data_IF_840619332913
#
_entry.id   IF_840619332913
#
_cell.length_a   1.000
_cell.length_b   1.000
_cell.length_c   1.000
_cell.angle_alpha   90.00
_cell.angle_beta   90.00
_cell.angle_gamma   90.00
#
_symmetry.space_group_name_H-M   'P 1'
#
loop_
_entity.id
_entity.type
_entity.pdbx_description
1 polymer ?
#
# COMPACT_ATOMS: atom_id res chain seq x y z
N UNK A 1 66.18 -12.73 -52.09
CA UNK A 1 65.04 -12.74 -51.72
C UNK A 1 64.46 -13.38 -50.99
N UNK A 2 63.91 -12.45 -50.24
CA UNK A 2 62.75 -12.46 -48.97
C UNK A 2 62.61 -11.14 -48.86
N UNK A 3 61.76 -10.64 -49.21
CA UNK A 3 60.95 -9.30 -49.23
C UNK A 3 60.04 -9.45 -47.78
N UNK A 4 60.30 -8.42 -46.49
CA UNK A 4 59.28 -9.07 -45.37
C UNK A 4 58.74 -7.74 -45.70
N UNK A 5 57.62 -7.87 -46.31
CA UNK A 5 56.34 -7.18 -46.00
C UNK A 5 55.98 -6.43 -44.81
N UNK A 6 55.91 -4.92 -44.63
CA UNK A 6 55.87 -4.88 -43.40
C UNK A 6 53.82 -4.96 -42.98
N UNK A 7 53.94 -5.78 -41.64
CA UNK A 7 52.67 -5.72 -41.00
C UNK A 7 52.11 -4.55 -40.92
N UNK A 8 50.70 -4.17 -41.84
CA UNK A 8 50.49 -3.08 -42.15
C UNK A 8 49.47 -3.54 -40.39
N UNK A 9 50.12 -2.47 -39.48
CA UNK A 9 49.43 -2.55 -38.42
C UNK A 9 48.32 -1.73 -38.32
N UNK A 10 47.04 -2.74 -38.51
CA UNK A 10 45.43 -2.55 -38.69
C UNK A 10 45.36 -2.03 -37.21
N UNK A 11 45.19 0.17 -36.89
CA UNK A 11 44.53 0.32 -36.67
C UNK A 11 43.38 -0.21 -35.31
N UNK A 12 43.32 -0.88 -34.23
CA UNK A 12 42.28 -1.14 -33.80
C UNK A 12 41.21 -0.46 -34.11
N UNK A 13 39.87 -1.39 -34.52
CA UNK A 13 38.79 -1.15 -35.06
C UNK A 13 37.90 -0.51 -33.78
N UNK A 14 37.32 0.85 -33.62
CA UNK A 14 36.77 1.32 -32.20
C UNK A 14 36.32 0.19 -31.44
N UNK A 15 36.74 -0.68 -30.80
CA UNK A 15 35.84 -1.39 -29.70
C UNK A 15 34.26 -0.95 -29.49
N UNK A 16 33.68 -1.58 -30.01
CA UNK A 16 32.38 -1.29 -29.32
C UNK A 16 32.22 -0.64 -27.47
N UNK A 17 31.98 0.27 -26.84
CA UNK A 17 32.07 1.23 -26.01
C UNK A 17 31.53 0.54 -24.63
N UNK A 18 30.79 -0.62 -25.06
CA UNK A 18 30.58 -1.80 -24.30
C UNK A 18 31.42 -2.79 -23.38
N UNK A 19 32.52 -3.30 -24.17
CA UNK A 19 33.55 -4.15 -24.23
C UNK A 19 35.04 -3.58 -23.07
N UNK A 20 35.09 -1.89 -23.42
CA UNK A 20 35.98 -1.47 -22.66
C UNK A 20 35.82 -1.03 -20.90
N UNK A 21 36.97 -1.27 -20.33
CA UNK A 21 37.02 -1.41 -18.64
C UNK A 21 35.81 -0.30 -18.30
N UNK A 22 35.68 0.92 -19.02
CA UNK A 22 35.28 1.86 -18.31
C UNK A 22 33.50 1.91 -18.74
N UNK A 23 33.24 1.04 -19.94
CA UNK A 23 31.91 0.81 -20.00
C UNK A 23 31.07 -0.38 -19.43
N UNK A 24 31.88 -1.06 -18.84
CA UNK A 24 31.63 -2.05 -17.63
C UNK A 24 31.41 -1.48 -16.04
N UNK A 25 32.57 -0.61 -15.74
CA UNK A 25 32.80 -0.15 -14.79
C UNK A 25 31.28 1.10 -14.45
N UNK A 26 30.96 2.07 -15.67
CA UNK A 26 29.73 2.64 -15.91
C UNK A 26 28.12 1.90 -15.89
N UNK A 27 28.05 0.74 -16.21
CA UNK A 27 27.17 -0.60 -16.50
C UNK A 27 27.16 -0.86 -14.80
N UNK A 28 28.13 -1.02 -14.24
CA UNK A 28 28.11 -1.32 -12.53
C UNK A 28 27.85 -0.36 -11.89
N UNK A 29 28.13 0.68 -11.69
CA UNK A 29 27.82 2.08 -11.09
C UNK A 29 26.31 2.08 -11.36
N UNK A 30 25.65 2.29 -12.00
CA UNK A 30 24.10 2.50 -13.14
C UNK A 30 23.43 0.92 -12.17
N UNK A 31 23.65 -0.34 -12.22
CA UNK A 31 23.61 -1.17 -11.74
C UNK A 31 23.05 -1.11 -10.36
N UNK A 32 24.31 -0.85 -9.32
CA UNK A 32 24.48 -0.45 -8.25
C UNK A 32 23.27 0.31 -7.73
N UNK A 33 23.05 1.51 -8.06
CA UNK A 33 22.14 2.85 -7.83
C UNK A 33 20.89 2.15 -8.18
N UNK A 34 20.76 1.60 -9.24
CA UNK A 34 19.59 1.18 -9.83
C UNK A 34 19.01 -0.24 -7.98
N UNK A 35 19.76 -1.10 -7.88
CA UNK A 35 19.91 -1.57 -7.24
C UNK A 35 19.71 -1.06 -5.70
N UNK A 36 20.25 0.14 -5.08
CA UNK A 36 19.88 0.74 -4.20
C UNK A 36 18.99 1.79 -3.84
N UNK A 37 18.31 1.92 -5.17
CA UNK A 37 16.89 2.36 -5.46
C UNK A 37 15.88 1.40 -5.31
N UNK A 38 16.05 0.26 -5.72
CA UNK A 38 14.98 -0.88 -5.54
C UNK A 38 15.36 -1.31 -4.34
N UNK A 39 16.07 -1.77 -3.51
CA UNK A 39 16.60 -1.86 -1.94
C UNK A 39 15.85 -1.19 -1.13
N UNK A 40 15.48 0.35 -1.25
CA UNK A 40 14.73 1.07 -0.58
C UNK A 40 13.57 0.58 -0.34
N UNK A 41 13.65 -0.29 0.74
CA UNK A 41 12.31 -0.98 0.98
C UNK A 41 11.49 0.47 1.59
N UNK A 42 9.95 0.67 1.13
CA UNK A 42 9.04 1.40 1.36
C UNK A 42 8.98 1.09 2.84
N UNK A 43 9.84 1.76 3.92
CA UNK A 43 9.25 1.63 5.49
C UNK A 43 8.57 3.27 5.94
N UNK A 44 8.19 3.53 5.09
CA UNK A 44 7.36 5.16 5.03
C UNK A 44 6.42 5.41 5.55
N UNK A 45 5.31 3.82 5.90
CA UNK A 45 4.34 4.20 6.97
C UNK A 45 4.33 5.16 8.08
N UNK A 46 3.65 6.53 8.20
CA UNK A 46 4.05 6.97 9.24
C UNK A 46 3.36 6.40 11.07
N UNK A 47 4.32 5.83 11.46
CA UNK A 47 3.51 4.70 12.74
C UNK A 47 2.19 5.96 13.24
N UNK A 48 2.80 6.84 13.84
CA UNK A 48 2.46 8.12 14.31
C UNK A 48 0.67 8.58 13.88
N UNK A 49 0.89 8.47 12.32
CA UNK A 49 -0.69 8.70 12.07
C UNK A 49 -1.23 7.70 12.07
N UNK A 50 -1.12 6.31 12.27
CA UNK A 50 -1.94 5.22 12.35
C UNK A 50 -1.97 5.17 13.93
N UNK A 51 -1.51 5.89 14.95
CA UNK A 51 -1.62 5.49 16.13
C UNK A 51 -2.98 6.59 16.36
N UNK A 52 -2.87 7.73 15.64
CA UNK A 52 -4.09 9.43 15.34
C UNK A 52 -5.34 8.31 15.30
N UNK A 53 -5.02 7.83 14.30
CA UNK A 53 -6.00 7.05 13.39
C UNK A 53 -6.69 6.00 14.02
N UNK A 54 -5.99 4.92 14.92
CA UNK A 54 -6.76 3.96 16.13
C UNK A 54 -7.38 4.65 16.85
N UNK A 55 -6.96 5.68 17.37
CA UNK A 55 -7.48 6.66 18.88
C UNK A 55 -8.77 7.18 18.27
N UNK A 56 -8.95 7.97 16.91
CA UNK A 56 -10.61 8.36 16.19
C UNK A 56 -11.49 7.17 16.18
N UNK A 57 -10.84 5.65 15.74
CA UNK A 57 -11.64 4.49 15.30
C UNK A 57 -12.00 3.86 17.10
N UNK A 58 -11.24 3.80 17.73
CA UNK A 58 -11.73 3.95 19.13
C UNK A 58 -12.56 4.57 19.85
N UNK A 59 -12.52 6.03 19.32
CA UNK A 59 -13.63 6.48 20.12
C UNK A 59 -15.05 6.41 19.23
N UNK A 60 -14.85 7.07 17.74
CA UNK A 60 -16.09 6.16 16.85
C UNK A 60 -16.95 4.89 17.23
N UNK A 61 -15.61 3.98 17.75
CA UNK A 61 -16.59 2.44 17.70
C UNK A 61 -17.45 2.04 19.37
N UNK A 62 -16.85 3.16 20.26
CA UNK A 62 -17.65 3.38 21.96
C UNK A 62 -18.98 4.70 21.52
N UNK A 63 -18.75 5.31 20.23
CA UNK A 63 -19.63 6.06 20.32
C UNK A 63 -21.15 5.38 19.49
N UNK A 64 -20.56 4.25 18.31
CA UNK A 64 -21.24 3.32 17.66
C UNK A 64 -21.45 1.96 18.82
N UNK A 65 -21.01 1.69 19.67
CA UNK A 65 -21.85 0.76 20.63
C UNK A 65 -22.36 0.94 21.42
N UNK A 66 -23.06 2.29 21.63
CA UNK A 66 -24.48 2.89 22.49
C UNK A 66 -25.23 3.13 21.61
N UNK A 67 -25.37 3.29 20.14
CA UNK A 67 -26.26 3.34 18.94
C UNK A 67 -27.20 2.64 19.15
N UNK A 68 -28.43 2.31 19.10
CA UNK A 68 -29.22 1.23 18.61
C UNK A 68 -29.70 1.54 17.49
N UNK A 69 -30.00 2.37 17.04
CA UNK A 69 -30.13 2.99 15.40
C UNK A 69 -29.53 2.95 14.22
N UNK A 70 -29.67 1.59 13.41
CA UNK A 70 -28.71 1.46 12.73
C UNK A 70 -28.08 2.31 11.54
N UNK A 71 -29.06 3.31 11.34
CA UNK A 71 -28.60 4.26 10.39
C UNK A 71 -27.91 4.79 11.26
N UNK A 72 -27.95 5.80 12.18
CA UNK A 72 -26.94 6.38 13.11
C UNK A 72 -26.03 5.80 12.95
N UNK A 73 -25.65 4.46 13.82
CA UNK A 73 -24.54 3.59 13.40
C UNK A 73 -23.58 3.61 12.19
N UNK A 74 -24.38 3.66 11.26
CA UNK A 74 -23.67 3.91 9.70
C UNK A 74 -23.22 5.56 9.54
N UNK A 75 -23.95 6.18 10.00
CA UNK A 75 -23.38 7.39 9.87
C UNK A 75 -21.62 7.84 10.92
N UNK A 76 -21.67 7.35 12.19
CA UNK A 76 -20.49 7.11 12.76
C UNK A 76 -19.45 6.61 11.72
N UNK A 77 -19.67 5.37 11.02
CA UNK A 77 -18.59 4.63 10.23
C UNK A 77 -18.26 5.30 9.35
N UNK A 78 -19.33 6.06 8.31
CA UNK A 78 -19.15 6.94 7.65
C UNK A 78 -18.59 8.20 7.63
N UNK A 79 -18.74 8.99 8.69
CA UNK A 79 -17.53 9.82 9.25
C UNK A 79 -16.47 9.66 9.59
N UNK A 80 -15.79 8.15 10.22
CA UNK A 80 -14.83 8.01 10.70
C UNK A 80 -14.14 7.68 9.58
N UNK A 81 -14.70 7.10 8.02
CA UNK A 81 -13.69 7.04 7.23
C UNK A 81 -13.12 7.63 6.25
N UNK A 82 -13.28 9.21 5.86
CA UNK A 82 -12.82 10.43 5.49
C UNK A 82 -11.98 10.87 6.70
N UNK A 83 -12.55 11.04 7.56
CA UNK A 83 -11.08 11.43 8.75
C UNK A 83 -10.17 10.32 9.08
N UNK A 84 -10.43 9.25 8.88
CA UNK A 84 -9.42 8.76 9.12
C UNK A 84 -8.03 8.48 7.87
N UNK A 85 -9.14 9.04 6.43
CA UNK A 85 -8.37 9.12 5.20
C UNK A 85 -7.62 10.43 5.20
N UNK A 86 -7.71 11.72 5.89
CA UNK A 86 -7.29 13.23 6.30
C UNK A 86 -6.08 12.31 6.89
N UNK A 87 -6.69 12.10 8.22
CA UNK A 87 -5.03 12.21 9.28
C UNK A 87 -3.86 11.22 8.78
N UNK A 88 -4.33 10.27 7.67
CA UNK A 88 -3.41 9.39 7.63
C UNK A 88 -2.51 10.27 5.99
N UNK A 89 -3.04 10.78 5.40
CA UNK A 89 -2.97 11.71 4.34
C UNK A 89 -1.96 13.06 4.87
N UNK A 90 -2.87 13.31 5.87
CA UNK A 90 -1.60 14.38 5.87
C UNK A 90 -0.30 13.82 6.78
N UNK A 91 -0.54 13.01 7.42
CA UNK A 91 0.72 12.18 8.40
C UNK A 91 1.74 11.22 7.47
N UNK A 92 1.41 10.75 6.05
CA UNK A 92 1.88 10.61 5.19
C UNK A 92 2.67 11.89 4.13
N UNK A 93 2.17 12.99 4.27
CA UNK A 93 3.03 13.82 3.69
C UNK A 93 3.46 14.90 4.08
N UNK A 94 3.53 15.14 5.43
CA UNK A 94 4.35 15.34 6.91
C UNK A 94 5.84 14.19 6.76
N UNK A 95 5.40 12.91 6.72
CA UNK A 95 6.78 12.16 6.87
C UNK A 95 7.30 12.37 5.86
N UNK A 96 6.80 12.14 4.43
CA UNK A 96 7.33 12.43 2.73
C UNK A 96 8.04 13.34 2.55
N UNK A 97 7.49 14.66 3.02
CA UNK A 97 8.32 16.08 3.37
C UNK A 97 9.69 15.75 4.07
N UNK A 98 9.40 15.59 5.15
CA UNK A 98 10.43 15.47 5.82
C UNK A 98 11.84 14.13 5.47
N UNK A 99 11.47 13.23 5.10
CA UNK A 99 12.40 12.64 4.31
C UNK A 99 12.63 12.78 3.00
N UNK A 100 12.66 13.93 2.59
CA UNK A 100 12.85 14.92 1.53
C UNK A 100 12.72 13.61 0.36
N UNK A 101 11.20 13.04 0.37
CA UNK A 101 10.83 11.81 -0.56
C UNK A 101 9.43 12.40 -1.10
N UNK A 102 9.44 12.24 -2.71
CA UNK A 102 8.41 12.60 -3.25
C UNK A 102 6.97 11.69 -2.68
N UNK A 103 5.95 12.17 -2.23
CA UNK A 103 4.40 11.81 -1.17
C UNK A 103 3.93 10.73 -2.40
N UNK A 104 4.61 11.03 -3.59
CA UNK A 104 4.22 9.76 -4.79
C UNK A 104 5.27 9.01 -5.31
N UNK A 105 5.78 8.05 -4.31
CA UNK A 105 7.04 7.29 -4.63
C UNK A 105 6.09 6.65 -5.21
N UNK A 106 6.45 5.80 -5.83
CA UNK A 106 6.45 4.68 -6.97
C UNK A 106 5.38 3.51 -6.25
N UNK A 107 6.06 3.14 -5.33
CA UNK A 107 5.30 1.85 -3.91
C UNK A 107 4.41 2.70 -3.67
N UNK A 108 4.20 4.08 -2.56
CA UNK A 108 3.14 4.86 -2.40
C UNK A 108 2.35 4.74 -3.17
N UNK A 109 2.54 5.03 -4.63
CA UNK A 109 0.96 5.65 -5.34
C UNK A 109 0.48 4.41 -5.97
N UNK A 110 1.45 3.19 -6.32
CA UNK A 110 0.37 1.47 -6.64
C UNK A 110 -0.08 1.46 -5.04
N UNK A 111 -0.04 1.92 -3.69
CA UNK A 111 -0.35 1.53 -2.78
C UNK A 111 -2.18 2.00 -2.86
N UNK A 112 -2.23 3.41 -2.80
CA UNK A 112 -3.34 4.49 -3.41
C UNK A 112 -4.04 3.84 -4.45
N UNK A 113 -3.55 3.34 -5.50
CA UNK A 113 -4.10 2.82 -6.47
C UNK A 113 -4.34 1.71 -6.11
N UNK A 114 -3.83 0.74 -5.52
CA UNK A 114 -4.85 -0.27 -5.31
C UNK A 114 -5.48 -0.49 -4.39
N UNK A 115 -5.57 0.52 -2.85
CA UNK A 115 -6.90 0.76 -1.81
C UNK A 115 -7.84 1.31 -2.79
N UNK A 116 -7.76 2.39 -3.62
CA UNK A 116 -8.99 2.92 -4.17
C UNK A 116 -10.02 2.41 -4.66
N UNK A 117 -9.91 1.12 -5.75
CA UNK A 117 -10.94 0.35 -5.87
C UNK A 117 -11.87 -0.31 -4.78
N UNK A 118 -11.32 -1.16 -3.92
CA UNK A 118 -11.62 -1.88 -2.52
C UNK A 118 -12.69 -0.88 -1.70
N UNK A 119 -12.10 0.33 -1.48
CA UNK A 119 -12.60 1.81 -0.72
C UNK A 119 -13.85 2.10 -1.54
N UNK A 120 -13.98 2.28 -2.94
CA UNK A 120 -14.90 2.65 -3.50
C UNK A 120 -15.71 1.47 -4.12
N UNK A 121 -15.62 0.12 -3.56
CA UNK A 121 -16.47 -0.57 -4.03
C UNK A 121 -16.93 -1.03 -2.47
N UNK A 122 -16.30 -0.60 -1.27
CA UNK A 122 -16.71 -0.70 0.00
C UNK A 122 -17.87 0.72 0.55
N UNK A 123 -17.51 1.77 -0.37
CA UNK A 123 -19.06 2.54 -0.09
C UNK A 123 -20.12 2.17 -1.03
N UNK A 124 -19.84 1.77 -1.65
CA UNK A 124 -20.96 1.75 -2.85
C UNK A 124 -21.73 0.37 -2.60
N UNK A 125 -21.25 -0.51 -1.75
CA UNK A 125 -21.24 -2.12 -1.23
C UNK A 125 -22.50 -1.78 0.17
N UNK A 126 -22.12 -0.22 0.70
CA UNK A 126 -22.49 -0.06 2.15
C UNK A 126 -23.64 0.58 1.58
N UNK A 127 -23.62 1.29 0.70
CA UNK A 127 -25.29 1.94 0.43
C UNK A 127 -25.90 1.24 -0.42
N UNK A 128 -25.58 -0.43 -1.11
CA UNK A 128 -26.59 -1.33 -1.47
C UNK A 128 -27.19 -1.55 -0.22
N UNK A 129 -26.11 -2.10 0.48
CA UNK A 129 -26.46 -3.01 2.13
C UNK A 129 -27.63 -2.30 2.82
N UNK A 130 -27.55 -0.89 2.73
CA UNK A 130 -27.96 0.10 3.58
C UNK A 130 -29.97 -0.06 3.19
N UNK A 131 -30.06 -0.20 1.77
CA UNK A 131 -31.30 -0.64 1.14
C UNK A 131 -31.78 -1.66 1.51
N UNK A 132 -31.26 -2.67 1.68
CA UNK A 132 -32.27 -4.02 2.65
C UNK A 132 -31.99 -4.31 3.77
N UNK A 133 -31.74 -3.32 4.32
CA UNK A 133 -30.94 -3.19 6.04
C UNK A 133 -30.31 -4.27 6.59
N UNK A 134 -29.42 -3.94 5.65
CA UNK A 134 -28.11 -5.96 5.95
C UNK A 134 -27.48 -5.06 6.63
N UNK A 135 -27.27 -4.88 7.94
CA UNK A 135 -26.22 -3.39 8.15
C UNK A 135 -25.06 -4.62 9.28
N UNK A 136 -25.34 -5.75 9.91
CA UNK A 136 -24.75 -6.66 10.10
C UNK A 136 -24.02 -7.41 9.57
N UNK A 137 -23.76 -7.42 7.85
CA UNK A 137 -22.84 -7.42 7.10
C UNK A 137 -21.81 -6.76 6.84
N UNK A 138 -21.82 -5.54 7.46
CA UNK A 138 -21.05 -4.40 6.75
C UNK A 138 -19.55 -4.41 7.25
N UNK A 139 -19.58 -4.91 8.70
CA UNK A 139 -18.46 -4.83 9.57
C UNK A 139 -17.53 -5.94 8.92
N UNK A 140 -18.02 -7.15 8.21
CA UNK A 140 -16.93 -8.07 7.84
C UNK A 140 -16.56 -7.91 6.29
N UNK A 141 -17.45 -7.57 5.75
CA UNK A 141 -17.32 -6.93 4.43
C UNK A 141 -16.36 -5.63 4.23
N UNK A 142 -16.83 -5.17 4.76
CA UNK A 142 -15.46 -3.97 5.16
C UNK A 142 -13.81 -4.34 5.52
N UNK A 143 -13.91 -4.81 6.31
CA UNK A 143 -12.86 -5.32 7.17
C UNK A 143 -11.84 -7.24 5.40
N UNK A 144 -12.58 -7.21 4.73
CA UNK A 144 -12.45 -7.96 3.60
C UNK A 144 -11.73 -7.21 2.67
N UNK A 145 -12.51 -6.06 2.53
CA UNK A 145 -12.39 -5.38 1.16
C UNK A 145 -10.73 -4.21 1.58
N UNK A 146 -11.02 -4.07 3.04
CA UNK A 146 -9.76 -3.18 3.33
C UNK A 146 -8.87 -3.91 3.02
N UNK A 147 -8.80 -5.69 3.89
CA UNK A 147 -8.12 -6.36 3.39
C UNK A 147 -7.37 -6.79 2.17
N UNK A 148 -8.36 -7.01 1.31
CA UNK A 148 -7.35 -7.21 -0.53
C UNK A 148 -7.00 -6.20 -0.88
N UNK A 149 -7.48 -4.56 -0.04
CA UNK A 149 -6.71 -3.39 -0.86
C UNK A 149 -5.27 -3.28 0.05
N UNK A 150 -5.11 -4.30 1.06
CA UNK A 150 -4.09 -4.20 2.01
C UNK A 150 -2.84 -5.18 1.46
N UNK A 151 -3.77 -5.77 1.04
CA UNK A 151 -3.01 -6.80 0.41
C UNK A 151 -1.88 -7.20 -0.55
N UNK A 152 -2.97 -6.13 -1.99
CA UNK A 152 -2.30 -6.11 -3.02
C UNK A 152 -1.32 -4.82 -3.17
N UNK A 153 -2.06 -3.62 -2.47
CA UNK A 153 -1.06 -2.49 -2.14
C UNK A 153 0.05 -2.20 -1.36
N UNK A 154 0.04 -3.87 -0.65
CA UNK A 154 1.17 -4.05 0.33
C UNK A 154 1.93 -4.95 -0.11
N UNK A 155 1.93 -5.61 -1.75
CA UNK A 155 2.77 -6.78 -2.56
C UNK A 155 3.66 -5.78 -2.62
N UNK A 156 4.19 -4.46 -2.94
CA UNK A 156 5.65 -3.76 -3.33
C UNK A 156 6.06 -3.30 -1.75
N UNK A 157 5.78 -3.29 -0.48
CA UNK A 157 5.59 -3.20 0.77
C UNK A 157 6.78 -4.26 1.27
N UNK A 158 6.60 -4.09 2.91
CA UNK A 158 7.64 -4.60 3.56
C UNK A 158 6.56 -5.68 4.11
N UNK A 159 7.16 -7.16 4.05
CA UNK A 159 6.16 -8.36 4.28
C UNK A 159 5.29 -7.90 5.55
N UNK A 160 5.12 -7.68 6.29
CA UNK A 160 4.92 -6.81 7.48
C UNK A 160 3.03 -6.63 7.05
N UNK A 161 3.34 -5.54 5.92
CA UNK A 161 1.86 -5.07 5.60
C UNK A 161 0.83 -6.03 4.82
N UNK A 162 1.12 -6.92 3.58
CA UNK A 162 0.39 -8.19 3.26
C UNK A 162 0.17 -8.90 4.48
N UNK A 163 1.06 -9.54 5.20
CA UNK A 163 0.11 -10.37 6.70
C UNK A 163 -0.67 -9.73 6.67
N UNK A 164 -0.64 -8.43 7.22
CA UNK A 164 -1.16 -7.20 8.27
C UNK A 164 -2.79 -7.43 7.38
N UNK A 165 -3.03 -7.56 6.01
CA UNK A 165 -3.80 -7.58 5.17
C UNK A 165 -4.48 -8.85 5.40
N UNK A 166 -3.97 -9.74 5.56
CA UNK A 166 -4.60 -11.54 5.34
C UNK A 166 -5.10 -11.35 6.78
N UNK A 167 -4.24 -10.69 7.80
CA UNK A 167 -5.29 -11.10 9.01
C UNK A 167 -6.44 -10.28 9.04
N UNK A 168 -6.72 -9.36 8.86
CA UNK A 168 -7.98 -8.48 8.56
C UNK A 168 -9.12 -9.47 7.66
N UNK A 169 -8.59 -9.74 6.50
CA UNK A 169 -9.24 -10.82 5.56
C UNK A 169 -9.93 -11.80 6.25
N UNK A 170 -9.25 -12.67 7.11
CA UNK A 170 -9.22 -13.42 8.13
C UNK A 170 -10.43 -13.18 9.26
N UNK A 171 -9.88 -12.05 9.72
CA UNK A 171 -11.45 -11.96 10.57
C UNK A 171 -13.15 -11.57 10.23
N UNK A 172 -12.38 -10.55 8.80
CA UNK A 172 -13.75 -10.55 8.10
C UNK A 172 -14.21 -11.87 7.68
N UNK A 173 -13.93 -12.77 7.03
CA UNK A 173 -14.47 -13.76 7.33
C UNK A 173 -15.15 -14.76 7.76
N UNK A 174 -14.20 -14.59 9.94
CA UNK A 174 -14.76 -14.73 10.85
C UNK A 174 -16.31 -14.22 11.32
N UNK A 175 -16.24 -12.84 11.09
CA UNK A 175 -17.22 -11.85 11.05
C UNK A 175 -18.20 -11.90 10.30
N UNK A 176 -18.33 -12.65 9.56
CA UNK A 176 -19.40 -12.87 8.10
C UNK A 176 -20.01 -14.22 8.34
N UNK A 177 -19.24 -15.35 9.12
CA UNK A 177 -19.43 -16.06 9.14
C UNK A 177 -19.70 -17.14 10.33
N UNK A 178 -19.40 -16.69 11.24
CA UNK A 178 -19.41 -17.01 12.62
C UNK A 178 -20.85 -16.52 12.90
N UNK A 179 -21.91 -17.39 13.77
CA UNK A 179 -22.67 -17.44 14.01
C UNK A 179 -22.79 -16.22 15.35
N UNK A 180 -24.64 -15.32 14.72
CA UNK A 180 -24.75 -14.06 15.15
C UNK A 180 -24.72 -14.21 17.02
N UNK A 181 -24.56 -15.58 17.71
CA UNK A 181 -24.38 -15.65 18.63
C UNK A 181 -23.38 -14.75 19.85
N UNK A 182 -22.42 -14.53 19.06
CA UNK A 182 -21.10 -13.83 20.02
C UNK A 182 -21.21 -12.47 20.12
N UNK A 183 -22.43 -11.88 18.98
CA UNK A 183 -22.82 -10.52 19.15
C UNK A 183 -23.52 -10.05 20.33
N UNK A 184 -23.77 -10.86 20.91
CA UNK A 184 -24.48 -10.36 22.54
C UNK A 184 -24.30 -10.96 23.80
N UNK A 185 -23.18 -10.38 24.32
CA UNK A 185 -22.58 -10.69 25.64
C UNK A 185 -22.41 -9.06 26.45
#
# INVERSE_FOLDING_TARGET
MSSVDPILSKKPEPEPEKNTLHGRAMENLKFIRETMERASSFTAVPGWGGVVVGITALIAALIASRINDEHEWMYVWACELPLALLIGGIAMKRKASAAQVKLLSAPGRKFTLSLTPPLVAGALMSVALAHVEAYDVLPGLWLLLYGTGVVTGGAFSEKVVPVMGLGFMGIGAIALFAPVVWGIC
#
